data_IF_390729788376
#
_entry.id   IF_390729788376
#
_cell.length_a   1.000
_cell.length_b   1.000
_cell.length_c   1.000
_cell.angle_alpha   90.00
_cell.angle_beta   90.00
_cell.angle_gamma   90.00
#
_symmetry.space_group_name_H-M   'P 1'
#
loop_
_entity.id
_entity.type
_entity.pdbx_description
1 polymer ?
#
# COMPACT_ATOMS: atom_id res chain seq x y z
N UNK A 1 -4.77 12.46 -0.18
CA UNK A 1 -4.60 12.13 -1.93
C UNK A 1 -3.23 10.92 -1.17
N UNK A 2 -3.90 10.02 -0.88
CA UNK A 2 -3.33 8.77 -1.16
C UNK A 2 -2.63 7.96 -2.28
N UNK A 3 -1.67 6.74 -1.88
CA UNK A 3 -1.43 6.05 -3.36
C UNK A 3 -2.42 6.12 -4.02
N UNK A 4 -3.39 5.47 -4.18
CA UNK A 4 -4.40 5.02 -4.64
C UNK A 4 -5.19 6.49 -5.62
N UNK A 5 -5.56 7.16 -4.82
CA UNK A 5 -5.47 8.65 -5.84
C UNK A 5 -4.56 9.45 -6.24
N UNK A 6 -3.63 9.24 -5.58
CA UNK A 6 -2.65 9.87 -6.95
C UNK A 6 -2.11 8.93 -8.03
N UNK A 7 -2.08 8.08 -7.67
CA UNK A 7 -2.19 6.90 -8.79
C UNK A 7 -3.26 6.55 -9.91
N UNK A 8 -4.57 6.71 -8.92
CA UNK A 8 -5.31 6.95 -10.28
C UNK A 8 -5.52 8.08 -11.19
N UNK A 9 -5.00 9.17 -10.69
CA UNK A 9 -5.11 10.75 -11.58
C UNK A 9 -3.87 10.49 -12.61
N UNK A 10 -2.76 10.00 -11.84
CA UNK A 10 -1.83 9.77 -13.03
C UNK A 10 -2.26 8.41 -14.38
N UNK A 11 -2.79 7.95 -13.65
CA UNK A 11 -3.63 6.05 -15.52
C UNK A 11 -4.48 7.08 -16.03
N UNK A 12 -5.84 8.30 -15.55
CA UNK A 12 -6.23 8.66 -15.84
C UNK A 12 -5.91 9.56 -17.33
N UNK A 13 -4.53 10.51 -16.44
CA UNK A 13 -4.09 11.61 -17.56
C UNK A 13 -2.84 10.57 -18.51
N UNK A 14 -2.77 9.62 -18.53
CA UNK A 14 -1.78 8.93 -19.12
C UNK A 14 -2.67 8.46 -20.51
N UNK A 15 -4.25 8.15 -19.94
CA UNK A 15 -5.11 7.59 -21.00
C UNK A 15 -5.58 8.83 -21.84
N UNK A 16 -5.76 10.01 -21.55
CA UNK A 16 -5.71 11.08 -22.33
C UNK A 16 -6.36 12.31 -21.48
N UNK A 17 -6.99 11.85 -20.01
CA UNK A 17 -8.36 13.06 -19.90
C UNK A 17 -7.21 14.57 -19.14
N UNK A 18 -8.13 15.34 -19.68
CA UNK A 18 -6.72 16.43 -19.52
C UNK A 18 -7.25 17.58 -18.11
N UNK A 19 -8.48 17.18 -17.66
CA UNK A 19 -9.30 18.59 -16.60
C UNK A 19 -9.37 17.50 -15.65
N UNK A 20 -7.76 17.38 -14.75
CA UNK A 20 -8.18 16.47 -13.54
C UNK A 20 -7.76 17.46 -12.40
N UNK A 21 -8.72 17.55 -11.00
CA UNK A 21 -8.38 17.91 -9.78
C UNK A 21 -8.27 16.80 -8.92
N UNK A 22 -7.27 16.68 -8.04
CA UNK A 22 -7.15 16.13 -6.82
C UNK A 22 -7.88 16.63 -5.88
N UNK A 23 -8.72 16.60 -4.86
CA UNK A 23 -9.25 17.02 -3.77
C UNK A 23 -8.87 16.63 -2.90
N UNK A 24 -8.23 16.99 -1.64
CA UNK A 24 -7.69 16.15 -0.43
C UNK A 24 -7.96 16.70 0.83
N UNK A 25 -8.14 16.52 2.07
CA UNK A 25 -7.94 16.84 3.45
C UNK A 25 -6.28 17.06 3.76
N UNK A 26 -5.61 15.31 3.75
CA UNK A 26 -3.95 15.28 4.00
C UNK A 26 -3.43 15.06 2.43
N UNK A 27 -1.98 15.73 1.77
CA UNK A 27 -1.17 15.47 0.71
C UNK A 27 -0.32 15.12 1.54
N UNK A 28 0.63 14.55 0.28
CA UNK A 28 2.19 13.98 0.66
C UNK A 28 3.10 14.83 1.15
N UNK A 29 3.40 14.61 2.68
CA UNK A 29 4.21 15.30 3.31
C UNK A 29 3.34 15.79 4.70
N UNK A 30 2.42 14.96 5.09
CA UNK A 30 1.00 15.18 5.91
C UNK A 30 1.65 13.63 6.80
N UNK A 31 0.91 14.20 8.12
CA UNK A 31 0.78 12.83 9.06
C UNK A 31 -0.21 13.12 9.53
N UNK A 32 -1.28 11.80 9.24
CA UNK A 32 -2.70 11.63 10.06
C UNK A 32 -3.37 10.61 9.99
N UNK A 33 -3.94 9.69 11.25
CA UNK A 33 -4.36 8.67 11.13
C UNK A 33 -5.51 8.55 10.04
N UNK A 34 -6.27 9.50 9.88
CA UNK A 34 -7.53 9.49 8.57
C UNK A 34 -6.22 9.29 7.24
N UNK A 35 -5.05 9.41 7.40
CA UNK A 35 -4.19 9.35 6.28
C UNK A 35 -3.37 7.90 5.86
N UNK A 36 -3.59 6.82 5.43
CA UNK A 36 -2.99 5.84 5.84
C UNK A 36 -1.46 5.52 4.86
N UNK A 37 -1.52 6.28 3.99
CA UNK A 37 -0.60 5.70 2.94
C UNK A 37 0.90 6.46 3.31
N UNK A 38 1.26 7.52 4.26
CA UNK A 38 2.53 7.55 4.79
C UNK A 38 3.03 6.49 5.87
N UNK A 39 2.10 5.91 6.50
CA UNK A 39 2.53 4.80 7.53
C UNK A 39 2.84 3.75 7.30
N UNK A 40 2.46 3.11 5.62
CA UNK A 40 3.20 2.08 5.21
C UNK A 40 4.29 1.74 5.27
N UNK A 41 4.58 0.26 5.16
CA UNK A 41 6.46 -0.23 5.11
C UNK A 41 7.10 0.49 3.91
N UNK A 42 7.01 0.25 3.09
CA UNK A 42 5.54 -1.25 2.50
C UNK A 42 6.68 -1.88 1.03
N UNK A 43 6.25 -2.78 0.92
CA UNK A 43 7.17 -3.73 0.28
C UNK A 43 5.75 -4.63 -1.21
N UNK A 44 6.14 -4.97 -2.08
CA UNK A 44 5.56 -5.80 -3.08
C UNK A 44 5.52 -7.45 -2.57
N UNK A 45 4.35 -7.95 -1.96
CA UNK A 45 4.04 -9.05 -1.04
C UNK A 45 2.92 -9.14 -1.54
N UNK A 46 2.56 -10.37 -2.69
CA UNK A 46 1.01 -10.51 -3.27
C UNK A 46 0.58 -11.19 -2.35
N UNK A 47 -0.51 -10.84 -1.73
CA UNK A 47 -1.48 -11.27 -0.77
C UNK A 47 -2.86 -11.81 -1.09
N UNK A 48 -2.90 -11.42 -2.55
CA UNK A 48 -4.38 -11.99 -3.41
C UNK A 48 -3.95 -13.26 -4.15
N UNK A 49 -5.52 -13.91 -3.93
CA UNK A 49 -5.68 -15.26 -4.20
C UNK A 49 -5.31 -15.65 -6.18
N UNK A 50 -4.77 -16.61 -6.27
CA UNK A 50 -5.36 -16.87 -7.83
C UNK A 50 -6.21 -17.13 -8.95
N UNK A 51 -6.33 -16.18 -9.60
CA UNK A 51 -7.70 -16.76 -10.45
C UNK A 51 -8.80 -15.49 -9.72
N UNK A 52 -8.10 -14.39 -9.05
CA UNK A 52 -9.22 -13.36 -8.87
C UNK A 52 -8.31 -11.81 -9.40
N UNK A 53 -9.85 -11.03 -9.50
CA UNK A 53 -9.40 -9.33 -9.84
C UNK A 53 -8.14 -8.54 -8.79
N UNK A 54 -7.45 -9.09 -7.54
CA UNK A 54 -6.51 -8.71 -7.14
C UNK A 54 -4.98 -9.44 -8.00
N UNK A 55 -5.28 -10.47 -8.10
CA UNK A 55 -3.93 -11.09 -8.73
C UNK A 55 -3.94 -10.13 -9.77
N UNK A 56 -4.06 -10.29 -11.31
CA UNK A 56 -4.45 -9.24 -11.99
C UNK A 56 -3.88 -7.71 -11.52
N UNK A 57 -4.50 -7.07 -10.66
CA UNK A 57 -3.72 -6.15 -10.30
C UNK A 57 -2.84 -6.03 -9.45
N UNK A 58 -2.20 -7.16 -8.94
CA UNK A 58 -0.63 -7.13 -8.41
C UNK A 58 -0.02 -7.17 -9.80
N UNK A 59 -0.33 -7.69 -10.59
CA UNK A 59 0.38 -8.42 -12.32
C UNK A 59 0.78 -6.86 -12.83
N UNK A 60 -0.07 -5.99 -13.03
CA UNK A 60 0.08 -5.07 -13.66
C UNK A 60 0.86 -3.89 -12.57
N UNK A 61 0.44 -3.83 -11.67
CA UNK A 61 1.80 -3.16 -10.61
C UNK A 61 2.76 -3.80 -10.31
N UNK A 62 2.98 -4.91 -10.59
CA UNK A 62 4.41 -5.47 -10.54
C UNK A 62 4.93 -4.58 -12.10
N UNK A 63 4.49 -4.96 -13.28
CA UNK A 63 4.80 -4.29 -14.25
C UNK A 63 5.83 -3.51 -14.22
N UNK A 64 4.40 -1.79 -13.64
CA UNK A 64 4.81 -0.27 -13.08
C UNK A 64 5.74 -0.45 -12.00
N UNK A 65 6.31 -1.09 -11.42
CA UNK A 65 7.22 -0.96 -10.18
C UNK A 65 8.70 -1.46 -10.70
N UNK A 66 8.85 -2.40 -11.70
CA UNK A 66 9.57 -2.96 -12.40
C UNK A 66 10.19 -1.67 -13.22
N UNK A 67 9.45 -1.24 -14.07
CA UNK A 67 9.86 0.01 -14.50
C UNK A 67 10.46 1.21 -13.89
N UNK A 68 9.51 1.67 -12.83
CA UNK A 68 10.36 2.79 -11.83
C UNK A 68 11.31 2.49 -11.42
N UNK A 69 11.27 1.11 -10.90
CA UNK A 69 13.08 0.46 -10.08
C UNK A 69 14.26 1.25 -11.01
N UNK A 70 13.64 0.83 -12.12
CA UNK A 70 14.81 0.98 -13.24
C UNK A 70 15.06 2.48 -14.13
N UNK A 71 13.84 2.49 -14.01
CA UNK A 71 13.98 3.70 -14.63
C UNK A 71 13.68 5.54 -14.38
N UNK A 72 13.17 5.36 -12.80
CA UNK A 72 13.05 6.40 -12.26
C UNK A 72 13.40 6.65 -10.99
N UNK A 73 15.12 6.00 -10.41
CA UNK A 73 15.48 6.43 -9.14
C UNK A 73 15.00 7.12 -8.24
N UNK A 74 14.37 8.39 -8.62
CA UNK A 74 13.84 9.74 -7.84
C UNK A 74 12.60 9.05 -7.50
N UNK A 75 12.02 7.59 -7.55
CA UNK A 75 10.39 7.16 -7.02
C UNK A 75 10.92 6.58 -5.95
N UNK A 76 11.67 6.63 -5.12
CA UNK A 76 11.89 6.13 -4.05
C UNK A 76 11.53 4.45 -4.09
N UNK A 77 11.82 3.62 -4.97
CA UNK A 77 11.68 2.25 -4.94
C UNK A 77 13.17 1.62 -5.36
N UNK A 78 13.63 0.37 -5.16
CA UNK A 78 14.60 -0.34 -4.70
C UNK A 78 13.98 -1.92 -4.91
N UNK A 79 14.87 -2.57 -6.22
CA UNK A 79 14.58 -4.01 -5.75
C UNK A 79 15.30 -4.68 -4.50
N UNK A 80 14.92 -5.52 -3.77
CA UNK A 80 15.56 -6.38 -2.28
C UNK A 80 15.10 -7.84 -2.50
N UNK A 81 16.29 -8.14 -2.25
CA UNK A 81 16.14 -9.71 -1.94
C UNK A 81 15.23 -9.82 -0.36
N UNK A 82 14.45 -11.10 -0.67
CA UNK A 82 13.31 -11.04 0.38
C UNK A 82 13.33 -12.53 1.02
N UNK A 83 13.63 -12.23 2.19
CA UNK A 83 13.36 -14.29 2.80
C UNK A 83 12.55 -14.51 3.81
N UNK A 84 11.58 -15.43 3.81
CA UNK A 84 10.74 -15.99 4.49
C UNK A 84 10.93 -17.36 5.37
N UNK A 85 11.05 -17.02 6.79
CA UNK A 85 11.25 -18.26 7.61
C UNK A 85 9.42 -18.63 7.76
N UNK A 86 9.83 -19.94 8.06
CA UNK A 86 8.56 -20.84 8.34
C UNK A 86 8.78 -21.70 9.51
N UNK A 87 8.53 -21.51 10.87
CA UNK A 87 8.60 -22.13 12.27
C UNK A 87 7.67 -23.37 11.79
N UNK A 88 6.71 -23.68 11.06
CA UNK A 88 5.32 -24.88 11.39
C UNK A 88 5.69 -25.18 9.74
N UNK A 89 5.50 -26.48 9.77
CA UNK A 89 5.58 -27.61 8.54
C UNK A 89 4.22 -27.26 7.56
N UNK A 90 3.31 -26.14 7.88
CA UNK A 90 2.47 -25.82 6.94
C UNK A 90 2.62 -25.63 5.28
N UNK A 91 1.92 -26.10 4.45
CA UNK A 91 2.52 -26.20 2.81
C UNK A 91 1.38 -24.76 2.42
N UNK A 92 0.73 -24.34 3.07
CA UNK A 92 -0.55 -23.36 2.92
C UNK A 92 0.32 -22.12 1.86
N UNK A 93 1.90 -21.86 2.13
CA UNK A 93 2.55 -20.64 1.63
C UNK A 93 3.50 -21.02 0.54
N UNK A 94 3.34 -22.28 0.12
CA UNK A 94 4.44 -23.31 -0.55
C UNK A 94 3.95 -22.92 -2.28
N UNK A 95 3.07 -22.61 -2.57
CA UNK A 95 2.01 -22.39 -3.55
C UNK A 95 1.86 -20.78 -3.87
N UNK A 96 2.84 -19.83 -3.95
CA UNK A 96 3.08 -18.46 -4.31
C UNK A 96 1.99 -18.60 -5.81
N UNK A 97 1.54 -18.18 -6.57
CA UNK A 97 0.75 -17.48 -7.34
C UNK A 97 1.97 -16.78 -8.49
N UNK A 98 2.64 -16.14 -7.69
CA UNK A 98 3.12 -14.85 -7.99
C UNK A 98 4.90 -15.47 -8.13
N UNK A 99 5.21 -16.65 -7.81
CA UNK A 99 6.84 -17.22 -7.86
C UNK A 99 7.45 -17.41 -9.35
N UNK A 100 6.91 -16.88 -10.73
CA UNK A 100 7.30 -16.91 -12.07
C UNK A 100 6.60 -15.47 -12.30
N UNK A 101 6.06 -14.57 -11.88
CA UNK A 101 6.30 -13.00 -11.88
C UNK A 101 7.96 -12.28 -11.13
N UNK A 102 8.32 -12.74 -9.73
CA UNK A 102 9.46 -12.23 -9.29
C UNK A 102 10.25 -13.14 -10.00
N UNK A 103 11.41 -12.42 -9.41
CA UNK A 103 12.79 -12.79 -9.44
C UNK A 103 13.43 -13.78 -8.75
N UNK A 104 14.47 -14.90 -9.29
CA UNK A 104 15.28 -15.65 -8.01
C UNK A 104 14.64 -16.31 -7.48
N UNK A 105 12.77 -16.52 -7.49
CA UNK A 105 12.42 -17.66 -6.56
C UNK A 105 12.73 -18.65 -6.39
N UNK A 106 13.07 -19.34 -5.03
CA UNK A 106 13.67 -20.43 -4.51
C UNK A 106 13.12 -20.71 -3.02
N UNK A 107 13.63 -22.50 -2.78
CA UNK A 107 13.43 -22.36 -1.58
C UNK A 107 14.46 -22.24 -1.31
N UNK A 108 14.73 -22.31 0.59
CA UNK A 108 16.05 -22.00 1.07
C UNK A 108 16.72 -23.86 1.14
N UNK A 109 17.77 -24.14 1.40
CA UNK A 109 18.09 -25.52 1.83
C UNK A 109 18.65 -25.25 3.31
N UNK A 110 18.38 -26.44 3.62
CA UNK A 110 18.27 -26.84 5.48
C UNK A 110 18.98 -26.03 6.00
N UNK A 111 20.19 -26.11 5.32
CA UNK A 111 21.82 -25.45 5.72
C UNK A 111 21.60 -23.82 5.62
N UNK A 112 20.98 -22.93 5.46
CA UNK A 112 20.62 -21.80 5.73
C UNK A 112 19.34 -21.62 6.15
N UNK A 113 18.71 -22.07 7.01
CA UNK A 113 17.67 -22.24 7.80
C UNK A 113 18.30 -21.78 9.42
N UNK A 114 17.68 -20.50 9.60
CA UNK A 114 17.95 -20.84 11.21
C UNK A 114 17.83 -21.57 12.03
N UNK A 115 17.98 -21.74 13.44
CA UNK A 115 17.18 -22.71 14.21
C UNK A 115 15.79 -22.71 14.38
N UNK A 116 15.32 -23.89 14.55
CA UNK A 116 13.86 -23.67 14.63
C UNK A 116 12.98 -23.80 13.40
N UNK A 117 13.67 -22.65 12.52
CA UNK A 117 13.02 -22.72 11.25
C UNK A 117 12.48 -24.25 10.04
N UNK A 118 11.56 -24.55 9.79
CA UNK A 118 11.09 -25.59 9.50
C UNK A 118 11.58 -25.55 7.89
N UNK A 119 10.99 -24.59 7.13
CA UNK A 119 11.69 -24.45 5.78
C UNK A 119 11.28 -22.66 5.40
N UNK A 120 11.91 -22.11 4.05
CA UNK A 120 12.09 -21.03 3.99
C UNK A 120 12.10 -20.77 2.52
N UNK A 121 11.75 -19.22 2.00
CA UNK A 121 11.73 -19.04 0.59
C UNK A 121 12.37 -18.12 0.44
N UNK A 122 13.12 -17.81 -0.68
CA UNK A 122 13.64 -15.89 -0.87
C UNK A 122 13.15 -16.08 -2.42
N UNK A 123 13.11 -14.59 -2.80
CA UNK A 123 12.80 -13.67 -4.43
C UNK A 123 13.37 -12.65 -4.40
N UNK A 124 13.73 -11.61 -5.30
CA UNK A 124 13.98 -10.30 -5.36
C UNK A 124 12.41 -9.96 -5.58
N UNK A 125 12.20 -8.81 -4.76
CA UNK A 125 10.91 -7.71 -4.63
C UNK A 125 11.05 -6.55 -4.73
N UNK A 126 10.59 -5.36 -4.91
CA UNK A 126 10.30 -3.86 -4.20
C UNK A 126 9.66 -4.20 -2.84
N UNK A 127 11.17 -3.01 -2.34
CA UNK A 127 10.46 -2.06 -1.27
C UNK A 127 10.67 -0.58 -1.47
N UNK A 128 10.04 -0.02 -1.01
CA UNK A 128 9.38 1.64 -1.51
C UNK A 128 9.22 2.02 -0.01
N UNK A 129 9.94 3.39 -0.63
CA UNK A 129 9.99 4.81 0.51
C UNK A 129 8.43 5.20 0.70
N UNK A 130 7.30 5.30 1.23
CA UNK A 130 6.60 5.54 1.02
C UNK A 130 6.84 7.33 1.02
N UNK A 131 7.30 7.75 1.73
CA UNK A 131 7.95 9.39 2.32
C UNK A 131 7.87 10.01 0.90
N UNK A 132 9.15 9.40 0.49
CA UNK A 132 9.52 9.89 -1.08
C UNK A 132 8.74 9.66 -2.69
N UNK A 133 8.12 8.19 -2.22
CA UNK A 133 6.85 7.59 -3.37
C UNK A 133 5.70 8.55 -3.85
N UNK A 134 5.23 8.57 -2.47
CA UNK A 134 3.99 9.72 -2.33
C UNK A 134 4.38 10.84 -2.86
N UNK A 135 5.45 11.16 -2.72
CA UNK A 135 6.05 13.14 -3.20
C UNK A 135 6.07 13.12 -4.58
N UNK A 136 7.07 11.68 -4.97
CA UNK A 136 7.62 11.68 -6.45
C UNK A 136 5.80 11.78 -7.28
N UNK A 137 4.84 10.48 -6.93
CA UNK A 137 3.68 10.72 -7.33
C UNK A 137 2.95 11.82 -7.53
N UNK A 138 2.96 12.69 -6.59
CA UNK A 138 2.45 14.20 -6.33
C UNK A 138 3.16 14.99 -7.21
N UNK A 139 4.38 15.05 -7.50
CA UNK A 139 5.43 16.33 -8.45
C UNK A 139 4.89 15.17 -10.03
N UNK A 140 4.81 13.58 -10.74
CA UNK A 140 4.54 13.46 -11.82
C UNK A 140 2.83 14.16 -11.56
N UNK A 141 2.24 14.15 -10.86
CA UNK A 141 0.96 14.31 -11.20
C UNK A 141 1.37 15.67 -11.70
N UNK A 142 1.86 16.79 -11.00
CA UNK A 142 1.75 18.46 -10.93
C UNK A 142 2.33 18.71 -12.59
N UNK A 143 3.60 17.75 -12.81
CA UNK A 143 4.17 18.19 -13.99
C UNK A 143 3.38 17.91 -15.20
N UNK A 144 2.19 17.50 -15.26
CA UNK A 144 0.96 16.61 -16.08
C UNK A 144 0.00 17.52 -16.09
N UNK A 145 0.20 18.73 -15.22
CA UNK A 145 -0.96 19.43 -15.38
C UNK A 145 -2.20 19.41 -14.45
N UNK A 146 -1.82 18.00 -13.60
CA UNK A 146 -3.16 17.74 -12.56
C UNK A 146 -3.21 18.65 -11.35
N UNK A 147 -4.29 19.51 -11.22
CA UNK A 147 -4.63 20.94 -10.16
C UNK A 147 -4.63 19.88 -8.89
N UNK A 148 -4.21 20.24 -7.90
CA UNK A 148 -4.70 20.10 -6.20
C UNK A 148 -5.18 21.04 -5.56
N UNK A 149 -6.08 20.68 -4.83
CA UNK A 149 -6.97 21.52 -3.41
C UNK A 149 -7.04 20.48 -2.29
N UNK A 150 -6.39 21.56 -1.25
CA UNK A 150 -6.99 21.08 -0.22
C UNK A 150 -8.15 21.32 0.08
N UNK A 151 -8.79 20.34 0.84
CA UNK A 151 -10.14 20.41 1.54
C UNK A 151 -10.76 19.42 2.04
N UNK A 152 -11.59 19.84 3.06
CA UNK A 152 -11.92 18.67 3.67
C UNK A 152 -13.65 18.84 3.57
N UNK A 153 -13.91 17.64 3.21
CA UNK A 153 -15.85 17.31 2.22
C UNK A 153 -16.12 16.50 3.86
N UNK A 154 -17.44 17.21 3.94
CA UNK A 154 -18.53 16.64 4.53
C UNK A 154 -19.62 15.83 3.97
N UNK A 155 -19.76 15.47 2.39
CA UNK A 155 -20.34 15.07 1.48
C UNK A 155 -19.33 14.66 0.58
N UNK A 156 -19.45 13.54 -0.34
CA UNK A 156 -18.94 13.05 -1.38
C UNK A 156 -19.74 14.30 -3.15
N UNK A 157 -20.74 14.38 -2.69
CA UNK A 157 -21.55 15.76 -4.08
C UNK A 157 -20.47 16.87 -3.22
N UNK A 158 -20.06 17.34 -2.63
CA UNK A 158 -19.01 18.39 -2.62
C UNK A 158 -17.84 18.80 -3.22
N UNK A 159 -16.94 17.61 -3.82
CA UNK A 159 -16.26 17.02 -4.68
C UNK A 159 -16.72 17.68 -6.00
N UNK A 160 -18.10 17.56 -6.70
CA UNK A 160 -18.20 17.91 -7.84
C UNK A 160 -18.22 19.50 -8.22
N UNK A 161 -18.69 20.01 -7.08
CA UNK A 161 -18.31 21.84 -7.26
C UNK A 161 -16.95 22.03 -6.91
N UNK A 162 -15.72 21.61 -6.95
CA UNK A 162 -14.20 21.78 -6.44
C UNK A 162 -13.47 21.61 -8.02
N UNK A 163 -14.30 21.22 -8.95
CA UNK A 163 -13.18 21.01 -10.32
C UNK A 163 -13.25 22.44 -10.91
N UNK A 164 -11.53 22.57 -10.69
CA UNK A 164 -11.15 23.59 -11.64
C UNK A 164 -11.99 25.30 -10.98
N UNK A 165 -11.35 26.26 -11.62
CA UNK A 165 -11.70 27.66 -11.48
C UNK A 165 -13.58 28.13 -12.32
N UNK A 166 -14.16 27.08 -12.89
CA UNK A 166 -15.09 27.04 -13.83
C UNK A 166 -16.47 27.01 -12.83
N UNK A 167 -17.43 27.13 -13.42
CA UNK A 167 -19.15 27.21 -12.53
C UNK A 167 -19.70 26.10 -12.51
N UNK A 168 -19.19 25.33 -13.92
CA UNK A 168 -19.10 23.45 -14.13
C UNK A 168 -19.05 22.68 -13.30
N UNK A 169 -20.34 21.93 -12.90
CA UNK A 169 -19.44 20.62 -12.28
C UNK A 169 -18.66 19.77 -12.58
N UNK A 170 -18.22 19.14 -11.85
CA UNK A 170 -17.53 17.85 -12.25
C UNK A 170 -18.05 16.84 -13.25
N UNK A 171 -17.37 16.39 -14.36
CA UNK A 171 -18.31 15.31 -14.86
C UNK A 171 -18.72 14.22 -14.10
N UNK A 172 -17.69 13.55 -13.32
CA UNK A 172 -17.60 12.67 -12.55
C UNK A 172 -16.80 13.06 -11.85
N UNK A 173 -16.55 12.11 -10.36
CA UNK A 173 -15.51 11.90 -8.98
C UNK A 173 -15.32 10.31 -8.65
N UNK A 174 -13.66 10.49 -8.71
CA UNK A 174 -13.50 9.20 -8.48
C UNK A 174 -12.86 9.38 -6.72
N UNK A 175 -13.59 8.88 -5.96
CA UNK A 175 -13.58 8.29 -4.31
C UNK A 175 -12.62 7.46 -4.30
N UNK A 176 -11.84 8.05 -3.60
CA UNK A 176 -10.20 7.54 -3.02
C UNK A 176 -9.75 7.38 -1.35
N UNK A 177 -11.07 7.81 -1.00
CA UNK A 177 -10.80 8.60 0.96
C UNK A 177 -10.46 7.78 1.61
N UNK A 178 -10.15 5.96 1.12
CA UNK A 178 -9.59 5.30 1.83
C UNK A 178 -10.73 4.65 3.03
N UNK A 179 -9.57 5.12 3.86
CA UNK A 179 -10.40 4.63 5.91
C UNK A 179 -11.98 5.59 5.87
N UNK A 180 -11.79 6.82 5.13
CA UNK A 180 -12.79 8.03 5.85
C UNK A 180 -14.01 7.74 4.85
N UNK A 181 -14.15 6.75 3.77
CA UNK A 181 -15.33 6.44 3.02
C UNK A 181 -16.57 5.81 4.08
N UNK A 182 -15.85 4.97 5.72
CA UNK A 182 -17.33 4.62 6.34
C UNK A 182 -17.66 6.05 7.40
N UNK A 183 -16.87 7.53 6.82
CA UNK A 183 -17.66 8.58 7.50
C UNK A 183 -17.78 9.78 6.07
N UNK A 184 -17.47 9.63 5.39
CA UNK A 184 -18.23 10.65 4.13
C UNK A 184 -19.56 10.48 4.02
N UNK A 185 -20.04 11.90 3.99
CA UNK A 185 -21.43 11.68 2.97
C UNK A 185 -22.07 11.14 2.49
N UNK A 186 -22.76 10.59 2.02
CA UNK A 186 -23.01 9.83 0.64
C UNK A 186 -21.84 8.75 0.07
N UNK A 187 -21.36 8.45 1.18
CA UNK A 187 -20.70 6.85 1.02
C UNK A 187 -20.67 6.26 2.12
N UNK A 188 -20.45 6.47 3.44
CA UNK A 188 -20.89 6.07 4.51
C UNK A 188 -20.69 4.15 4.78
N UNK A 189 -19.98 4.15 4.01
CA UNK A 189 -19.39 2.42 4.01
C UNK A 189 -18.95 1.61 5.44
N UNK A 190 -19.84 1.24 5.85
CA UNK A 190 -19.92 0.74 6.93
C UNK A 190 -19.10 -0.72 7.17
N UNK A 191 -18.77 -1.13 6.26
CA UNK A 191 -17.67 -2.18 6.14
C UNK A 191 -16.30 -2.05 6.06
N UNK A 192 -15.81 -0.49 5.74
CA UNK A 192 -14.48 0.13 5.86
C UNK A 192 -14.47 -0.02 7.58
N UNK A 193 -13.03 -0.70 8.07
CA UNK A 193 -12.70 -0.70 9.33
C UNK A 193 -11.26 -0.47 9.60
N UNK A 194 -10.68 0.15 10.49
CA UNK A 194 -9.48 0.25 10.64
C UNK A 194 -8.70 -0.96 11.45
N UNK A 195 -7.42 -1.47 10.73
CA UNK A 195 -6.84 -2.15 11.20
C UNK A 195 -5.06 -1.55 11.36
N UNK A 196 -5.45 -1.12 13.07
CA UNK A 196 -4.08 -0.45 13.44
C UNK A 196 -3.22 -1.49 13.45
N UNK A 197 -1.97 -1.12 12.41
CA UNK A 197 -0.68 -1.09 12.39
C UNK A 197 0.33 -0.75 13.02
N UNK A 198 1.37 -1.34 13.70
CA UNK A 198 2.39 -0.45 14.46
C UNK A 198 3.93 -1.32 13.81
N UNK A 199 4.39 0.02 13.41
CA UNK A 199 5.43 0.04 13.03
C UNK A 199 6.80 0.40 14.47
N UNK A 200 8.50 0.13 14.42
CA UNK A 200 9.68 0.47 14.70
C UNK A 200 10.52 1.01 13.50
N UNK A 201 10.71 2.37 13.22
CA UNK A 201 11.81 2.82 12.60
C UNK A 201 12.72 2.84 13.00
N UNK A 202 13.96 1.83 12.62
CA UNK A 202 15.68 1.99 12.95
C UNK A 202 16.68 2.39 11.82
N UNK A 203 18.02 2.85 12.36
CA UNK A 203 18.99 2.94 11.28
C UNK A 203 20.09 2.39 10.89
N UNK A 204 19.68 0.59 11.48
CA UNK A 204 20.47 -0.20 11.52
C UNK A 204 19.99 -0.80 10.17
N UNK A 205 20.68 -1.55 9.46
CA UNK A 205 20.52 -2.21 7.93
C UNK A 205 20.09 -3.51 8.23
N UNK A 206 19.48 -3.97 7.63
CA UNK A 206 19.02 -5.34 7.43
C UNK A 206 19.30 -6.49 6.64
N UNK A 207 20.06 -5.45 5.61
CA UNK A 207 20.79 -5.96 4.10
C UNK A 207 19.99 -6.71 3.44
N UNK A 208 18.40 -6.75 3.37
CA UNK A 208 17.48 -8.02 2.83
C UNK A 208 15.94 -7.58 3.50
N UNK A 209 15.48 -7.42 2.94
CA UNK A 209 13.43 -8.03 3.71
C UNK A 209 13.81 -9.50 4.27
N UNK A 210 13.15 -9.46 5.50
CA UNK A 210 13.16 -10.41 6.00
C UNK A 210 11.65 -10.92 6.72
N UNK A 211 10.76 -12.16 7.01
CA UNK A 211 9.59 -12.20 7.78
C UNK A 211 9.86 -13.39 8.56
N UNK A 212 9.10 -13.66 9.08
CA UNK A 212 9.29 -14.84 10.36
C UNK A 212 7.67 -15.33 10.37
N UNK A 213 7.27 -16.30 10.26
CA UNK A 213 5.83 -16.77 10.11
C UNK A 213 5.47 -18.29 11.40
N UNK A 214 4.83 -18.15 12.18
CA UNK A 214 3.97 -19.49 13.34
C UNK A 214 5.06 -19.22 14.49
N UNK A 215 6.19 -18.17 14.53
CA UNK A 215 6.57 -18.19 16.02
C UNK A 215 5.56 -18.67 17.33
N UNK A 216 6.18 -19.63 18.31
CA UNK A 216 5.07 -20.16 18.89
C UNK A 216 4.54 -18.94 20.11
N UNK A 217 5.42 -17.89 20.23
CA UNK A 217 5.01 -16.71 21.48
C UNK A 217 5.02 -15.78 20.84
N UNK A 218 4.13 -15.42 19.71
CA UNK A 218 3.39 -14.39 18.63
C UNK A 218 2.24 -14.38 19.00
N UNK A 219 2.22 -12.85 19.67
CA UNK A 219 0.03 -12.83 20.19
C UNK A 219 -0.91 -12.83 19.06
N UNK A 220 -1.66 -12.82 19.35
CA UNK A 220 -2.75 -13.09 18.20
C UNK A 220 -2.59 -11.40 17.77
N UNK A 221 -2.91 -10.95 16.12
CA UNK A 221 -2.17 -9.82 15.85
C UNK A 221 -1.59 -9.42 15.40
N UNK A 222 -0.72 -9.94 16.34
CA UNK A 222 1.27 -9.70 15.95
C UNK A 222 2.03 -10.52 15.10
N UNK A 223 2.64 -10.20 14.10
CA UNK A 223 3.68 -10.35 13.55
C UNK A 223 5.02 -10.21 12.77
N UNK A 224 5.80 -11.27 11.88
CA UNK A 224 7.37 -10.26 11.88
C UNK A 224 7.62 -9.92 10.70
N UNK A 225 7.97 -9.02 10.14
CA UNK A 225 8.67 -8.41 9.00
C UNK A 225 9.60 -7.13 9.11
N UNK A 226 10.44 -7.08 8.22
CA UNK A 226 12.06 -6.46 8.50
C UNK A 226 12.26 -6.01 6.99
N UNK A 227 12.31 -4.53 6.74
CA UNK A 227 12.27 -4.16 5.32
C UNK A 227 13.35 -2.92 5.36
N UNK A 228 14.02 -2.55 4.33
CA UNK A 228 14.70 -1.72 4.33
C UNK A 228 14.72 -0.63 3.28
N UNK A 229 14.39 0.44 3.68
CA UNK A 229 13.69 1.48 2.43
C UNK A 229 14.95 2.12 1.80
N UNK A 230 15.20 2.54 0.51
CA UNK A 230 15.71 2.83 -0.14
C UNK A 230 16.21 4.23 0.21
N UNK A 231 17.06 4.85 -0.10
CA UNK A 231 17.67 6.21 -0.04
C UNK A 231 17.70 6.40 1.14
N UNK A 232 18.30 5.84 1.94
CA UNK A 232 18.56 6.40 3.50
C UNK A 232 17.16 6.06 4.41
N UNK A 233 15.77 5.83 4.03
CA UNK A 233 14.66 6.12 4.89
C UNK A 233 14.46 5.21 5.91
N UNK A 234 15.17 4.54 6.57
CA UNK A 234 15.68 3.69 7.28
C UNK A 234 15.23 2.28 7.28
N UNK A 235 15.40 1.27 8.18
CA UNK A 235 14.95 0.36 8.35
C UNK A 235 13.80 -0.11 9.08
N UNK A 236 12.45 -0.63 8.50
CA UNK A 236 11.13 -0.37 8.84
C UNK A 236 11.13 -2.14 9.82
N UNK A 237 10.67 -2.12 11.06
CA UNK A 237 10.37 -3.28 11.94
C UNK A 237 9.02 -3.54 11.93
N UNK A 238 8.40 -4.81 11.96
CA UNK A 238 6.92 -4.73 11.83
C UNK A 238 6.78 -6.42 12.25
N UNK A 239 5.13 -6.16 12.74
CA UNK A 239 4.05 -5.52 12.77
C UNK A 239 2.95 -5.86 13.79
N UNK A 240 1.61 -5.48 13.75
CA UNK A 240 0.91 -5.71 14.60
C UNK A 240 -0.49 -5.66 13.51
N UNK A 241 -1.65 -5.95 13.60
CA UNK A 241 -3.63 -5.67 13.21
C UNK A 241 -3.95 -6.16 14.09
N UNK A 242 -4.43 -4.80 14.53
CA UNK A 242 -6.14 -4.84 15.80
C UNK A 242 -6.94 -4.02 15.28
N UNK A 243 -8.41 -4.26 14.99
CA UNK A 243 -9.22 -3.78 14.90
C UNK A 243 -9.91 -2.69 15.95
N UNK A 244 -9.65 -1.16 15.94
CA UNK A 244 -9.14 -0.66 16.81
C UNK A 244 -9.05 0.85 16.10
N UNK A 245 -9.34 1.86 16.62
CA UNK A 245 -9.11 3.65 16.36
C UNK A 245 -8.11 4.14 17.04
N UNK A 246 -7.71 3.61 18.26
CA UNK A 246 -6.51 3.77 18.61
C UNK A 246 -5.35 4.44 18.35
N UNK A 247 -5.33 5.46 18.28
CA UNK A 247 -4.09 6.25 18.08
C UNK A 247 -2.27 5.90 18.50
N UNK A 248 -2.58 5.27 19.95
CA UNK A 248 -1.58 5.14 20.50
C UNK A 248 -0.77 4.34 19.76
N UNK A 249 0.57 4.22 20.55
CA UNK A 249 1.62 3.35 20.44
C UNK A 249 1.79 2.53 21.72
N UNK A 250 1.41 1.48 21.45
CA UNK A 250 1.56 0.64 22.37
C UNK A 250 3.43 0.20 22.35
N UNK A 251 4.16 0.16 23.79
CA UNK A 251 5.16 0.33 23.93
C UNK A 251 6.37 -1.52 23.98
N UNK A 252 4.92 -2.22 24.48
CA UNK A 252 5.23 -3.79 24.42
C UNK A 252 4.74 -4.15 23.31
N UNK A 253 4.34 -3.93 22.42
CA UNK A 253 3.95 -4.12 21.35
C UNK A 253 5.65 -4.30 20.30
N UNK A 254 5.65 -2.63 20.58
CA UNK A 254 7.38 -2.08 20.30
C UNK A 254 8.25 -2.85 20.28
N UNK A 255 8.28 -3.19 21.94
CA UNK A 255 9.15 -4.07 22.22
C UNK A 255 9.23 -5.51 21.67
N UNK A 256 7.90 -6.58 21.59
CA UNK A 256 7.65 -7.35 21.30
C UNK A 256 8.57 -7.85 19.24
N UNK A 257 7.85 -6.62 18.58
CA UNK A 257 8.37 -6.10 17.18
C UNK A 257 9.81 -5.93 17.15
N UNK A 258 10.63 -5.52 17.86
CA UNK A 258 12.10 -5.54 18.02
C UNK A 258 12.89 -6.32 18.31
N UNK A 259 11.82 -7.41 19.42
CA UNK A 259 12.37 -8.71 19.49
C UNK A 259 12.24 -9.78 18.43
N UNK A 260 11.09 -9.76 17.63
CA UNK A 260 10.79 -10.79 16.72
C UNK A 260 12.03 -10.32 15.32
N UNK A 261 11.75 -9.09 15.27
CA UNK A 261 12.56 -8.74 14.06
C UNK A 261 14.57 -9.07 14.04
N UNK A 262 15.30 -8.92 15.30
CA UNK A 262 16.78 -9.64 15.54
C UNK A 262 16.24 -11.20 15.39
N UNK A 263 15.40 -11.79 15.91
CA UNK A 263 15.24 -13.15 16.27
C UNK A 263 15.35 -13.59 14.55
N UNK A 264 14.38 -12.55 13.46
CA UNK A 264 14.18 -12.97 12.43
C UNK A 264 15.42 -12.30 11.05
N UNK A 265 16.17 -11.77 11.58
CA UNK A 265 17.32 -10.99 10.93
C UNK A 265 18.36 -10.30 12.11
N UNK A 266 19.22 -11.82 12.74
CA UNK A 266 19.97 -11.21 13.87
C UNK A 266 21.31 -10.70 13.49
N UNK A 267 21.51 -10.38 12.24
CA UNK A 267 22.35 -9.30 11.74
C UNK A 267 22.11 -7.59 11.87
N UNK A 268 20.99 -7.52 12.20
CA UNK A 268 20.21 -6.20 12.72
C UNK A 268 21.57 -5.59 13.58
N UNK A 269 21.96 -6.37 14.70
CA UNK A 269 22.36 -5.71 15.77
C UNK A 269 23.64 -6.65 15.66
N UNK A 270 24.63 -5.92 16.67
CA UNK A 270 25.71 -6.56 17.19
C UNK A 270 26.23 -8.06 17.37
N UNK A 271 26.78 -9.23 17.28
CA UNK A 271 26.26 -10.32 17.90
C UNK A 271 26.52 -10.31 19.43
N UNK A 272 25.62 -10.42 20.44
CA UNK A 272 25.88 -10.35 21.64
C UNK A 272 24.99 -9.27 21.80
N UNK A 273 24.44 -8.62 21.29
CA UNK A 273 23.41 -7.35 21.47
C UNK A 273 22.17 -7.57 21.47
N UNK A 274 20.95 -7.43 22.34
CA UNK A 274 19.48 -7.18 21.93
C UNK A 274 19.41 -6.40 21.45
N UNK A 275 17.60 -5.82 21.91
CA UNK A 275 17.03 -5.04 21.56
C UNK A 275 17.53 -3.40 21.39
N UNK A 276 18.62 -3.44 22.55
CA UNK A 276 19.25 -2.25 23.08
C UNK A 276 20.13 -2.06 21.81
N UNK A 277 20.75 -2.45 21.30
CA UNK A 277 21.47 -2.32 19.52
C UNK A 277 20.66 -1.89 18.64
N UNK A 278 19.72 -1.64 18.70
CA UNK A 278 18.61 -1.03 17.50
C UNK A 278 18.65 0.68 17.55
N UNK A 279 19.52 1.32 16.84
CA UNK A 279 18.92 2.54 16.94
C UNK A 279 17.75 3.25 16.36
N UNK A 280 16.82 3.33 17.38
CA UNK A 280 15.41 3.76 16.94
C UNK A 280 15.29 5.00 16.57
N UNK A 281 14.77 5.43 15.30
CA UNK A 281 14.42 6.77 14.95
C UNK A 281 13.11 6.88 15.49
N UNK A 282 12.09 6.47 15.52
CA UNK A 282 10.53 6.38 15.85
C UNK A 282 9.92 5.13 16.06
N UNK A 283 8.28 5.76 16.78
CA UNK A 283 7.79 4.40 16.49
C UNK A 283 6.37 5.27 16.01
N UNK A 284 5.79 4.05 15.42
CA UNK A 284 4.66 4.52 14.29
C UNK A 284 3.29 3.83 14.20
N UNK A 285 2.29 4.68 14.08
CA UNK A 285 1.03 3.69 14.34
C UNK A 285 -0.04 4.25 12.78
N UNK A 286 -0.52 3.22 11.96
CA UNK A 286 -1.09 3.73 11.00
C UNK A 286 -2.67 2.79 11.19
N UNK A 287 -3.61 3.18 10.38
CA UNK A 287 -5.17 2.65 10.50
C UNK A 287 -5.00 1.72 8.91
N UNK A 288 -4.44 0.72 8.34
CA UNK A 288 -4.88 0.34 7.26
C UNK A 288 -6.49 0.34 6.89
N UNK A 289 -6.92 0.77 5.53
CA UNK A 289 -8.59 0.88 5.41
C UNK A 289 -9.35 -0.65 4.76
N UNK A 290 -9.31 -1.32 5.83
CA UNK A 290 -9.87 -2.87 5.32
C UNK A 290 -11.53 -2.57 5.06
N UNK A 291 -11.72 -3.08 4.47
CA UNK A 291 -13.23 -3.39 3.76
C UNK A 291 -13.48 -4.63 3.81
N UNK A 292 -14.90 -5.56 4.27
CA UNK A 292 -14.51 -7.07 4.26
C UNK A 292 -14.78 -7.42 3.20
N UNK A 293 -15.35 -6.63 2.40
CA UNK A 293 -15.23 -7.87 0.46
C UNK A 293 -14.38 -7.24 0.03
N UNK A 294 -12.92 -6.72 0.47
CA UNK A 294 -11.96 -5.98 -0.25
C UNK A 294 -12.40 -4.90 -1.01
N UNK A 295 -11.71 -4.05 -2.19
CA UNK A 295 -11.46 -2.99 -2.60
C UNK A 295 -12.52 -3.12 -3.14
N UNK A 296 -13.68 -2.03 -2.94
CA UNK A 296 -14.32 -1.53 -3.83
C UNK A 296 -14.20 -0.40 -5.16
N UNK A 297 -14.26 -1.17 -5.75
CA UNK A 297 -14.25 -0.10 -7.52
C UNK A 297 -15.33 -0.19 -8.40
N UNK A 298 -15.69 0.42 -8.82
CA UNK A 298 -17.36 0.20 -9.03
C UNK A 298 -18.08 1.34 -9.57
N UNK A 299 -18.92 2.20 -10.29
CA UNK A 299 -19.76 3.22 -10.72
C UNK A 299 -20.54 3.01 -10.24
N UNK A 300 -20.98 4.02 -9.66
CA UNK A 300 -22.59 4.79 -8.77
C UNK A 300 -22.96 5.68 -9.50
N UNK A 301 -24.47 5.61 -10.00
CA UNK A 301 -24.73 7.18 -10.26
C UNK A 301 -25.76 7.55 -9.36
N UNK A 302 -25.67 8.29 -8.89
CA UNK A 302 -26.16 9.65 -7.97
C UNK A 302 -27.03 10.23 -8.54
N UNK A 303 -28.73 10.36 -7.92
CA UNK A 303 -29.73 11.55 -8.36
C UNK A 303 -28.95 12.95 -8.87
N UNK A 304 -29.55 13.47 -10.09
CA UNK A 304 -28.82 14.14 -10.77
C UNK A 304 -27.72 14.20 -11.97
N UNK A 305 -27.82 12.65 -12.20
CA UNK A 305 -26.53 12.32 -13.47
C UNK A 305 -25.13 12.59 -12.86
N UNK A 306 -25.57 12.76 -11.42
CA UNK A 306 -23.83 12.54 -11.12
C UNK A 306 -23.29 11.04 -10.91
N UNK A 307 -21.77 10.91 -11.58
CA UNK A 307 -21.35 9.91 -11.35
C UNK A 307 -20.18 9.78 -10.58
N UNK A 308 -20.28 8.65 -9.72
CA UNK A 308 -19.01 8.28 -8.97
C UNK A 308 -18.27 7.15 -8.77
N UNK A 309 -17.03 7.23 -9.80
CA UNK A 309 -15.99 5.65 -9.72
C UNK A 309 -15.44 5.87 -8.12
N UNK A 310 -15.94 4.77 -7.23
CA UNK A 310 -15.31 4.00 -6.09
C UNK A 310 -13.89 3.58 -6.73
N UNK A 311 -13.12 3.86 -5.49
CA UNK A 311 -11.71 3.21 -5.29
C UNK A 311 -11.15 3.34 -3.98
N UNK A 312 -11.16 2.66 -3.12
CA UNK A 312 -10.75 2.74 -1.75
C UNK A 312 -11.27 0.95 -0.80
N UNK A 313 -11.10 0.84 0.08
CA UNK A 313 -11.04 -0.19 0.76
C UNK A 313 -9.73 -1.06 0.62
N UNK A 314 -8.64 -0.62 0.04
CA UNK A 314 -7.30 -1.48 0.09
C UNK A 314 -6.95 -2.21 0.94
N UNK A 315 -6.52 -1.91 2.34
CA UNK A 315 -6.58 -2.82 3.47
C UNK A 315 -4.74 -2.65 3.54
N UNK A 316 -4.23 -3.82 3.63
CA UNK A 316 -2.83 -3.81 3.88
C UNK A 316 -1.86 -3.83 2.46
N UNK A 317 -2.68 -3.64 1.06
CA UNK A 317 -2.48 -4.15 -0.09
C UNK A 317 -2.10 -3.00 -0.99
N UNK A 318 -2.62 -1.82 -0.13
CA UNK A 318 -2.90 -0.35 -0.91
C UNK A 318 -1.58 0.39 -2.49
N UNK A 319 -0.64 -0.08 -1.85
CA UNK A 319 0.66 0.20 -2.36
C UNK A 319 0.67 -1.27 -3.62
N UNK A 320 1.31 -2.00 -3.09
CA UNK A 320 1.40 -3.34 -4.16
C UNK A 320 0.21 -3.65 -5.23
N UNK A 321 -0.93 -3.30 -4.97
CA UNK A 321 -2.06 -3.10 -6.23
C UNK A 321 -2.58 -1.88 -6.59
N UNK A 322 -1.69 -0.80 -6.04
CA UNK A 322 -2.13 0.59 -6.55
C UNK A 322 -2.27 0.75 -8.15
N UNK A 323 -1.44 0.16 -9.00
CA UNK A 323 -1.63 0.72 -10.74
C UNK A 323 -2.77 -0.01 -10.88
N UNK A 324 -2.56 -1.36 -10.95
CA UNK A 324 -3.79 -2.08 -11.12
C UNK A 324 -4.96 -1.84 -10.72
N UNK A 325 -5.48 -1.62 -9.37
CA UNK A 325 -6.85 -0.78 -8.61
C UNK A 325 -7.00 0.33 -9.43
N UNK A 326 -5.99 1.37 -9.92
CA UNK A 326 -5.88 2.21 -10.71
C UNK A 326 -6.50 2.05 -12.58
N UNK A 327 -5.91 1.28 -12.65
CA UNK A 327 -6.50 0.31 -13.88
C UNK A 327 -7.82 0.24 -13.99
N UNK A 328 -8.46 -0.69 -12.94
CA UNK A 328 -9.45 -1.04 -12.88
C UNK A 328 -10.59 0.29 -12.95
N UNK A 329 -10.03 1.63 -11.81
CA UNK A 329 -10.96 2.54 -11.75
C UNK A 329 -10.88 2.94 -13.43
N UNK A 330 -9.72 2.94 -13.79
CA UNK A 330 -9.40 3.75 -15.30
C UNK A 330 -10.75 3.50 -16.44
N UNK A 331 -10.95 2.23 -16.29
CA UNK A 331 -12.28 1.08 -16.84
C UNK A 331 -13.75 1.68 -16.45
N UNK A 332 -13.70 1.53 -15.35
CA UNK A 332 -15.16 2.13 -14.90
C UNK A 332 -15.33 3.83 -15.11
N UNK A 333 -14.63 4.81 -14.95
CA UNK A 333 -14.25 5.87 -15.97
C UNK A 333 -14.99 6.04 -17.48
N UNK A 334 -13.68 5.03 -18.03
CA UNK A 334 -14.19 5.44 -19.76
C UNK A 334 -15.36 4.71 -19.59
N UNK A 335 -16.45 3.78 -18.93
CA UNK A 335 -17.88 3.14 -19.16
C UNK A 335 -18.88 4.34 -18.74
N UNK A 336 -18.27 5.42 -17.62
CA UNK A 336 -18.83 5.89 -17.41
C UNK A 336 -19.36 7.55 -18.04
N UNK A 337 -17.78 7.96 -19.03
CA UNK A 337 -17.74 8.75 -19.68
C UNK A 337 -18.02 8.74 -21.36
N UNK A 338 -17.29 7.62 -21.58
CA UNK A 338 -17.74 7.36 -23.17
C UNK A 338 -18.46 6.47 -23.27
N UNK A 339 -19.78 7.32 -24.60
CA UNK A 339 -20.02 6.80 -25.30
C UNK A 339 -19.60 5.02 -25.86
N UNK A 340 -20.11 4.18 -25.96
CA UNK A 340 -20.05 2.86 -26.56
C UNK A 340 -19.42 2.66 -28.12
N UNK A 341 -19.56 3.62 -28.92
CA UNK A 341 -18.77 3.76 -29.94
C UNK A 341 -16.96 4.46 -29.69
N UNK A 342 -17.04 4.80 -28.56
CA UNK A 342 -15.31 4.97 -28.28
C UNK A 342 -14.84 4.11 -27.92
N UNK A 343 -15.13 3.34 -26.90
CA UNK A 343 -15.14 2.07 -26.23
C UNK A 343 -14.36 0.91 -27.28
N UNK A 344 -14.78 0.10 -28.70
CA UNK A 344 -14.74 -0.53 -29.52
C UNK A 344 -13.97 -0.09 -30.00
N UNK A 345 -13.30 1.35 -30.84
CA UNK A 345 -12.03 1.96 -31.77
C UNK A 345 -10.53 1.73 -30.84
N UNK A 346 -10.24 0.78 -29.87
CA UNK A 346 -9.07 0.74 -29.19
C UNK A 346 -8.51 -0.14 -28.93
N UNK A 347 -9.61 -1.54 -28.18
CA UNK A 347 -9.33 -2.68 -28.07
C UNK A 347 -8.39 -3.96 -29.47
#
# INVERSE_FOLDING_TARGET
>A
AGVTGLTTALVLRREGYKNITVVAKHMPGDRSLEYSSPWAGVNYVPVSEKGTAAEEWDRISWTEFWRLAHECPEAGIHIQKKVSYFVTDSDDEKNDWFKDLVLNYRFLDESELPPGVKWGKEYETFCIDPTIYLVYLKIRCTSQGIQFKRANLSHIKEAFSLYSNTSEPAALVVNCTGILASKLGGVEDDTVVPIKGQLVLVRNESGGMFSMTGAKDCPPGEYCYVMNRPSGGGTVLGGSSHLTWDPEVDMDVAKRIMQRAIEACPQLVKPGEGIEGLDVIHHSVGLRPVREEGPRIELEELPGNLKIVHNYGAGGFGFQSSWGMASAALQKVNMAIRTPSQVRGRL
#
